data_IF_218901007519
#
_entry.id   IF_218901007519
#
_cell.length_a   1.000
_cell.length_b   1.000
_cell.length_c   1.000
_cell.angle_alpha   90.00
_cell.angle_beta   90.00
_cell.angle_gamma   90.00
#
_symmetry.space_group_name_H-M   'P 1'
#
loop_
_entity.id
_entity.type
_entity.pdbx_description
1 polymer ?
#
# COMPACT_ATOMS: atom_id res chain seq x y z
N UNK A 1 -21.97 25.53 -177.21
CA UNK A 1 -20.81 26.58 -176.79
C UNK A 1 -19.46 26.08 -176.55
N UNK A 2 -18.36 26.55 -177.37
CA UNK A 2 -18.77 27.32 -178.63
C UNK A 2 -17.03 27.09 -178.96
N UNK A 3 -16.89 26.74 -180.15
CA UNK A 3 -15.64 27.54 -180.85
C UNK A 3 -13.94 27.70 -180.37
N UNK A 4 -12.97 27.70 -181.65
CA UNK A 4 -13.05 27.02 -182.71
C UNK A 4 -12.10 25.99 -183.20
N UNK A 5 -11.62 25.41 -183.42
CA UNK A 5 -11.06 25.99 -185.18
C UNK A 5 -10.95 24.80 -186.32
N UNK A 6 -10.77 25.23 -187.76
CA UNK A 6 -9.42 25.68 -188.63
C UNK A 6 -8.34 25.13 -188.48
N UNK A 7 -7.89 24.52 -189.33
CA UNK A 7 -8.69 23.72 -191.21
C UNK A 7 -8.06 22.84 -191.65
N UNK A 8 -8.12 22.54 -192.93
CA UNK A 8 -7.28 21.79 -193.71
C UNK A 8 -7.17 20.21 -194.13
N UNK A 9 -7.52 19.37 -194.45
CA UNK A 9 -7.56 19.26 -195.63
C UNK A 9 -5.98 18.02 -196.26
N UNK A 10 -7.07 16.79 -196.34
CA UNK A 10 -5.89 15.96 -197.11
C UNK A 10 -4.37 15.55 -197.09
N UNK A 11 -3.57 16.66 -196.86
CA UNK A 11 -2.25 16.80 -197.35
C UNK A 11 -1.48 15.99 -195.46
N UNK A 12 -2.27 16.20 -194.42
CA UNK A 12 -1.75 15.43 -193.39
C UNK A 12 -2.04 14.30 -192.90
N UNK A 13 -3.35 13.99 -193.66
CA UNK A 13 -4.02 12.79 -193.69
C UNK A 13 -2.63 11.13 -194.45
N UNK A 14 -2.34 12.34 -195.67
CA UNK A 14 -1.46 11.46 -196.79
C UNK A 14 -0.77 11.46 -196.02
N UNK A 15 0.42 12.46 -195.18
CA UNK A 15 1.69 12.66 -195.18
C UNK A 15 1.79 11.14 -193.71
N UNK A 16 0.63 11.37 -192.94
CA UNK A 16 0.62 9.95 -192.01
C UNK A 16 0.58 8.76 -192.40
N UNK A 17 -0.61 8.87 -193.84
CA UNK A 17 -0.51 7.10 -194.40
C UNK A 17 0.37 7.09 -195.14
N UNK A 18 1.41 7.88 -195.39
CA UNK A 18 3.14 8.22 -196.19
C UNK A 18 3.61 7.54 -195.00
N UNK A 19 3.77 7.99 -193.77
CA UNK A 19 5.01 7.33 -192.58
C UNK A 19 4.47 6.30 -192.23
N UNK A 20 3.33 5.63 -192.28
CA UNK A 20 2.53 4.38 -191.76
C UNK A 20 2.71 3.28 -192.81
N UNK A 21 2.91 3.78 -194.49
CA UNK A 21 3.63 2.82 -195.20
C UNK A 21 5.03 2.43 -195.18
N UNK A 22 5.78 3.84 -194.79
CA UNK A 22 7.08 3.52 -194.73
C UNK A 22 7.22 3.00 -193.49
N UNK A 23 6.89 2.94 -192.25
CA UNK A 23 7.00 1.85 -191.08
C UNK A 23 7.00 0.47 -191.70
N UNK A 24 5.48 0.26 -192.04
CA UNK A 24 5.10 -1.05 -192.56
C UNK A 24 6.44 -1.94 -193.67
N UNK A 25 6.66 -1.27 -194.73
CA UNK A 25 7.73 -1.78 -195.42
C UNK A 25 9.27 -2.10 -194.90
N UNK A 26 9.67 -1.98 -193.61
CA UNK A 26 10.72 -2.24 -192.58
C UNK A 26 10.40 -2.92 -191.66
N UNK A 27 8.85 -3.62 -191.80
CA UNK A 27 8.46 -5.00 -190.86
C UNK A 27 8.11 -6.23 -191.32
N UNK A 28 8.46 -6.12 -193.00
CA UNK A 28 8.09 -7.29 -193.59
C UNK A 28 8.60 -8.13 -194.01
N UNK A 29 10.10 -7.90 -193.96
CA UNK A 29 10.94 -8.98 -193.79
C UNK A 29 12.46 -9.35 -192.72
N UNK A 30 11.69 -9.54 -191.41
CA UNK A 30 12.19 -10.81 -190.88
C UNK A 30 12.21 -11.18 -189.25
N UNK A 31 11.67 -12.10 -189.34
CA UNK A 31 11.61 -12.98 -187.90
C UNK A 31 12.63 -13.02 -187.13
N UNK A 32 12.74 -13.29 -185.95
CA UNK A 32 11.78 -12.72 -184.64
C UNK A 32 12.32 -12.57 -183.20
N UNK A 33 12.06 -12.16 -182.40
CA UNK A 33 12.73 -12.12 -181.46
C UNK A 33 11.24 -11.95 -179.88
N UNK A 34 11.06 -13.53 -178.78
CA UNK A 34 9.97 -13.60 -177.92
C UNK A 34 10.17 -12.29 -176.65
N UNK A 35 11.09 -11.16 -177.42
CA UNK A 35 10.36 -10.01 -176.14
C UNK A 35 9.93 -9.14 -176.31
N UNK A 36 9.08 -8.86 -178.04
CA UNK A 36 7.65 -8.06 -177.41
C UNK A 36 6.47 -8.86 -177.60
N UNK A 37 6.02 -10.23 -177.35
CA UNK A 37 4.99 -11.08 -177.26
C UNK A 37 5.23 -10.37 -175.16
N UNK A 38 6.38 -10.83 -174.54
CA UNK A 38 6.51 -10.59 -172.95
C UNK A 38 6.18 -9.02 -172.58
N UNK A 39 6.77 -8.47 -173.55
CA UNK A 39 5.72 -6.48 -173.48
C UNK A 39 4.35 -6.67 -173.78
N UNK A 40 4.06 -7.28 -174.44
CA UNK A 40 2.47 -7.25 -175.03
C UNK A 40 1.87 -7.81 -174.20
N UNK A 41 2.25 -8.87 -173.48
CA UNK A 41 1.20 -9.77 -172.48
C UNK A 41 1.69 -8.62 -171.27
N UNK A 42 2.79 -8.49 -170.82
CA UNK A 42 2.50 -7.12 -169.47
C UNK A 42 2.07 -6.10 -169.83
N UNK A 43 1.74 -5.49 -171.05
CA UNK A 43 0.88 -4.45 -171.41
C UNK A 43 -0.56 -4.76 -171.29
N UNK A 44 -0.65 -5.61 -171.66
CA UNK A 44 -2.01 -5.72 -171.85
C UNK A 44 -2.41 -6.22 -169.96
N UNK A 45 -1.63 -7.18 -169.55
CA UNK A 45 -2.09 -6.78 -167.24
C UNK A 45 -2.02 -5.66 -167.21
N UNK A 46 -1.00 -5.01 -167.59
CA UNK A 46 -1.32 -3.22 -166.48
C UNK A 46 -2.96 -2.51 -167.33
N UNK A 47 -2.44 -3.19 -168.47
CA UNK A 47 -4.15 -1.99 -168.69
C UNK A 47 -5.48 -2.80 -168.22
N UNK A 48 -5.24 -4.13 -167.42
CA UNK A 48 -6.01 -5.01 -167.31
C UNK A 48 -6.63 -4.13 -165.86
N UNK A 49 -5.15 -4.29 -165.06
CA UNK A 49 -5.20 -3.60 -163.56
C UNK A 49 -5.27 -2.15 -163.34
N UNK A 50 -4.90 -1.31 -164.21
CA UNK A 50 -5.46 -0.07 -164.47
C UNK A 50 -6.91 -0.11 -165.09
N UNK A 51 -8.20 -0.43 -166.18
CA UNK A 51 -9.17 -0.39 -166.19
C UNK A 51 -10.09 -0.76 -164.88
N UNK A 52 -9.54 -1.61 -163.88
CA UNK A 52 -10.46 -1.92 -162.40
C UNK A 52 -9.94 -0.86 -161.56
N UNK A 53 -9.08 0.02 -161.46
CA UNK A 53 -8.75 1.40 -160.85
C UNK A 53 -10.25 2.33 -161.27
N UNK A 54 -11.31 1.95 -161.08
CA UNK A 54 -12.52 3.17 -161.24
C UNK A 54 -12.91 3.91 -160.21
N UNK A 55 -12.76 5.01 -160.26
CA UNK A 55 -13.66 6.05 -159.01
C UNK A 55 -14.08 5.17 -157.74
N UNK A 56 -14.92 4.69 -158.24
CA UNK A 56 -15.37 3.57 -156.75
C UNK A 56 -14.84 2.70 -156.30
N UNK A 57 -13.17 2.47 -156.78
CA UNK A 57 -12.96 1.60 -156.20
C UNK A 57 -10.98 2.18 -155.31
N UNK A 58 -11.08 3.48 -155.76
CA UNK A 58 -10.04 4.20 -155.11
C UNK A 58 -10.84 4.91 -153.86
N UNK A 59 -12.07 5.55 -154.22
CA UNK A 59 -13.36 5.84 -152.99
C UNK A 59 -13.55 4.80 -152.02
N UNK A 60 -13.73 3.60 -152.51
CA UNK A 60 -13.59 2.26 -151.48
C UNK A 60 -11.91 2.08 -150.74
N UNK A 61 -11.27 1.83 -151.47
CA UNK A 61 -9.83 1.67 -150.75
C UNK A 61 -9.54 3.06 -149.70
N UNK A 62 -10.00 4.30 -149.57
CA UNK A 62 -9.62 5.21 -148.89
C UNK A 62 -10.56 5.20 -148.02
N UNK A 63 -12.02 4.87 -148.11
CA UNK A 63 -13.17 4.60 -147.24
C UNK A 63 -12.54 3.31 -145.97
N UNK A 64 -12.25 2.13 -146.56
CA UNK A 64 -11.86 1.27 -145.94
C UNK A 64 -10.42 1.17 -145.10
N UNK A 65 -9.94 2.27 -145.51
CA UNK A 65 -8.41 2.71 -144.84
C UNK A 65 -8.86 3.78 -143.99
N UNK A 66 -9.99 4.53 -144.16
CA UNK A 66 -10.36 5.59 -143.20
C UNK A 66 -11.24 4.85 -141.68
N UNK A 67 -11.73 3.74 -142.27
CA UNK A 67 -12.24 2.42 -141.25
C UNK A 67 -11.42 1.76 -140.55
N UNK A 68 -10.35 1.31 -140.95
CA UNK A 68 -9.09 0.52 -140.51
C UNK A 68 -8.56 1.64 -139.57
N UNK A 69 -8.45 2.85 -139.88
CA UNK A 69 -8.06 4.12 -139.31
C UNK A 69 -8.72 4.41 -138.12
N UNK A 70 -9.92 4.40 -137.91
CA UNK A 70 -11.24 4.22 -137.05
C UNK A 70 -10.88 3.69 -136.22
N UNK A 71 -11.20 2.52 -136.45
CA UNK A 71 -10.84 1.31 -135.70
C UNK A 71 -9.36 0.90 -135.00
N UNK A 72 -8.26 1.49 -135.50
CA UNK A 72 -7.34 1.19 -135.11
C UNK A 72 -6.83 2.29 -134.01
N UNK A 73 -7.72 3.59 -134.25
CA UNK A 73 -7.65 4.59 -132.91
C UNK A 73 -8.65 4.21 -132.14
N UNK A 74 -9.87 3.93 -132.25
CA UNK A 74 -10.61 3.17 -130.91
C UNK A 74 -10.06 2.52 -130.53
N UNK A 75 -9.68 1.41 -130.99
CA UNK A 75 -8.83 -0.10 -130.10
C UNK A 75 -7.71 0.75 -129.20
N UNK A 76 -6.87 1.59 -129.82
CA UNK A 76 -5.83 2.09 -128.76
C UNK A 76 -6.42 3.07 -127.98
N UNK A 77 -7.48 3.74 -128.53
CA UNK A 77 -8.17 4.58 -127.10
C UNK A 77 -8.83 3.60 -126.01
N UNK A 78 -9.44 2.70 -126.56
CA UNK A 78 -9.96 1.42 -125.74
C UNK A 78 -8.78 0.45 -124.72
N UNK A 79 -8.03 0.26 -125.15
CA UNK A 79 -6.45 -0.27 -124.70
C UNK A 79 -5.92 1.13 -123.68
N UNK A 80 -5.74 2.00 -124.57
CA UNK A 80 -5.46 3.18 -123.48
C UNK A 80 -6.08 3.39 -122.23
N UNK A 81 -7.82 4.06 -122.24
CA UNK A 81 -8.54 3.64 -121.44
C UNK A 81 -8.78 2.28 -120.36
N UNK A 82 -8.21 1.25 -121.08
CA UNK A 82 -8.00 0.28 -120.14
C UNK A 82 -6.47 0.02 -119.34
N UNK A 83 -5.53 0.58 -119.68
CA UNK A 83 -4.62 1.13 -119.37
C UNK A 83 -4.58 1.81 -118.33
N UNK A 84 -5.42 2.96 -118.25
CA UNK A 84 -5.92 4.47 -117.39
C UNK A 84 -6.90 3.82 -116.11
N UNK A 85 -7.63 2.83 -116.41
CA UNK A 85 -8.44 2.00 -115.04
C UNK A 85 -7.54 1.32 -114.50
N UNK A 86 -6.61 0.39 -115.12
CA UNK A 86 -5.84 -0.37 -114.40
C UNK A 86 -4.77 0.76 -113.47
N UNK A 87 -4.41 1.46 -113.75
CA UNK A 87 -3.62 2.53 -113.39
C UNK A 87 -4.72 3.53 -112.15
N UNK A 88 -5.70 3.59 -112.23
CA UNK A 88 -6.52 4.00 -111.22
C UNK A 88 -6.83 3.46 -110.07
N UNK A 89 -7.38 2.18 -110.62
CA UNK A 89 -7.10 0.61 -109.86
C UNK A 89 -6.20 0.54 -109.21
N UNK A 90 -4.76 0.77 -109.50
CA UNK A 90 -3.42 0.32 -108.87
C UNK A 90 -2.82 1.76 -107.87
N UNK A 91 -3.34 2.90 -108.19
CA UNK A 91 -3.25 3.94 -107.18
C UNK A 91 -4.55 3.71 -106.10
N UNK A 92 -5.73 3.32 -106.30
CA UNK A 92 -6.69 3.29 -105.57
C UNK A 92 -6.02 1.70 -104.13
N UNK A 93 -5.21 1.16 -104.94
CA UNK A 93 -5.20 -0.18 -104.35
C UNK A 93 -3.37 0.10 -103.49
N UNK A 94 -2.81 0.84 -103.93
CA UNK A 94 -2.04 1.71 -103.10
C UNK A 94 -2.54 2.69 -101.92
N UNK A 95 -3.50 3.39 -102.48
CA UNK A 95 -4.02 4.44 -100.84
C UNK A 95 -4.74 3.70 -99.67
N UNK A 96 -5.35 2.35 -100.37
CA UNK A 96 -6.25 1.65 -99.78
C UNK A 96 -4.90 0.66 -98.83
N UNK A 97 -3.93 0.42 -99.45
CA UNK A 97 -2.82 -0.34 -98.61
C UNK A 97 -1.65 0.84 -97.69
N UNK A 98 -1.87 1.55 -98.04
CA UNK A 98 -0.78 3.02 -97.13
C UNK A 98 -1.98 3.16 -96.05
N UNK A 99 -3.53 2.72 -96.00
CA UNK A 99 -4.36 2.80 -94.95
C UNK A 99 -4.40 2.07 -94.33
N UNK A 100 -4.51 0.94 -94.60
CA UNK A 100 -4.09 -0.47 -94.04
C UNK A 100 -2.37 -0.57 -93.30
N UNK A 101 -1.11 0.35 -93.34
CA UNK A 101 -0.12 0.13 -93.16
C UNK A 101 -0.05 1.24 -92.38
N UNK A 102 -0.93 2.18 -92.00
CA UNK A 102 -0.93 2.72 -90.96
C UNK A 102 -2.13 2.61 -89.74
N UNK A 103 -2.82 2.09 -89.85
CA UNK A 103 -3.70 1.28 -89.58
C UNK A 103 -2.93 0.03 -88.78
N UNK A 104 -2.41 -0.75 -89.14
CA UNK A 104 -1.29 -2.08 -88.34
C UNK A 104 -0.12 -0.90 -87.48
N UNK A 105 0.04 -0.24 -88.39
CA UNK A 105 1.55 0.70 -87.16
C UNK A 105 0.65 1.24 -86.49
N UNK A 106 -0.71 1.86 -86.59
CA UNK A 106 -1.37 2.23 -85.04
C UNK A 106 -1.42 0.82 -83.61
N UNK A 107 -1.94 -0.18 -84.55
CA UNK A 107 -2.62 -1.28 -83.68
C UNK A 107 -1.04 -1.95 -82.97
N UNK A 108 0.02 -1.80 -83.77
CA UNK A 108 1.11 -2.50 -83.18
C UNK A 108 1.89 -1.37 -82.07
N UNK A 109 1.91 -0.05 -82.34
CA UNK A 109 1.97 0.68 -81.28
C UNK A 109 1.18 0.79 -79.92
N UNK A 110 -0.38 0.36 -80.23
CA UNK A 110 -0.94 -0.37 -79.07
C UNK A 110 -1.24 -1.25 -78.32
N UNK A 111 -0.57 -2.43 -79.19
CA UNK A 111 -0.12 -3.53 -78.72
C UNK A 111 1.27 -3.26 -77.94
N UNK A 112 2.24 -2.33 -78.33
CA UNK A 112 3.37 -2.58 -77.74
C UNK A 112 3.16 -1.69 -76.47
N UNK A 113 2.50 -0.63 -76.66
CA UNK A 113 2.18 0.16 -75.40
C UNK A 113 1.26 -0.84 -74.38
N UNK A 114 0.53 -1.64 -74.49
CA UNK A 114 -0.52 -2.69 -73.94
C UNK A 114 0.28 -3.56 -73.09
N UNK A 115 1.48 -4.49 -73.89
CA UNK A 115 2.13 -5.01 -73.16
C UNK A 115 3.08 -4.39 -72.60
N UNK A 116 3.77 -3.33 -72.59
CA UNK A 116 4.79 -2.70 -71.41
C UNK A 116 3.19 -2.01 -70.38
N UNK A 117 2.60 -1.68 -70.37
CA UNK A 117 1.68 -1.39 -69.27
C UNK A 117 1.15 -2.99 -68.21
N UNK A 118 1.18 -4.20 -69.04
CA UNK A 118 0.83 -5.44 -68.64
C UNK A 118 2.16 -5.96 -68.28
N UNK A 119 3.32 -5.46 -68.26
CA UNK A 119 4.60 -5.61 -67.92
C UNK A 119 4.87 -5.14 -66.26
N UNK A 120 4.53 -3.36 -66.50
CA UNK A 120 4.68 -2.56 -65.45
C UNK A 120 3.51 -3.01 -64.31
N UNK A 121 2.47 -3.85 -64.57
CA UNK A 121 1.50 -3.87 -63.73
C UNK A 121 1.84 -5.26 -63.07
N UNK A 122 2.36 -6.35 -63.42
CA UNK A 122 2.98 -7.43 -63.54
C UNK A 122 4.38 -7.31 -61.61
N UNK A 123 4.91 -6.27 -62.06
CA UNK A 123 6.37 -5.74 -61.47
C UNK A 123 5.48 -5.26 -60.38
N UNK A 124 4.36 -4.18 -60.34
CA UNK A 124 4.09 -3.48 -59.34
C UNK A 124 3.12 -4.79 -58.02
N UNK A 125 2.06 -5.48 -58.98
CA UNK A 125 1.90 -7.01 -58.37
C UNK A 125 2.83 -7.71 -57.45
N UNK A 126 4.06 -7.94 -57.80
CA UNK A 126 5.20 -8.82 -57.52
C UNK A 126 5.50 -7.85 -56.02
N UNK A 127 6.15 -6.22 -56.61
CA UNK A 127 6.50 -6.03 -55.26
C UNK A 127 5.42 -5.60 -54.27
N UNK A 128 4.13 -5.69 -54.52
CA UNK A 128 3.38 -5.14 -53.14
C UNK A 128 3.25 -6.77 -52.97
N UNK A 129 3.15 -7.83 -53.47
CA UNK A 129 3.00 -9.48 -52.79
C UNK A 129 4.68 -9.32 -51.99
N UNK A 130 5.46 -9.20 -52.38
CA UNK A 130 6.52 -9.09 -51.93
C UNK A 130 6.26 -8.25 -49.65
N UNK A 131 5.66 -6.92 -50.61
CA UNK A 131 5.85 -6.06 -49.57
C UNK A 131 4.38 -6.68 -48.27
N UNK A 132 3.74 -7.32 -48.82
CA UNK A 132 2.69 -7.82 -48.04
C UNK A 132 3.07 -9.01 -47.49
N UNK A 133 3.92 -10.04 -48.09
CA UNK A 133 4.54 -11.44 -47.37
C UNK A 133 5.53 -10.65 -46.24
N UNK A 134 6.26 -9.79 -46.41
CA UNK A 134 7.47 -8.98 -45.43
C UNK A 134 6.61 -8.58 -44.43
N UNK A 135 5.50 -7.70 -44.54
CA UNK A 135 4.94 -7.23 -43.49
C UNK A 135 4.45 -8.34 -42.33
N UNK A 136 3.53 -9.61 -43.29
CA UNK A 136 2.94 -10.50 -42.45
C UNK A 136 3.72 -10.95 -41.47
N UNK A 137 5.48 -11.68 -42.58
CA UNK A 137 6.46 -11.96 -41.47
C UNK A 137 6.72 -11.19 -40.13
N UNK A 138 7.06 -10.30 -40.29
CA UNK A 138 7.52 -8.82 -39.20
C UNK A 138 6.37 -8.82 -38.16
N UNK A 139 4.83 -9.22 -38.36
CA UNK A 139 3.94 -8.70 -37.55
C UNK A 139 3.58 -10.10 -36.74
N UNK A 140 3.81 -11.38 -37.44
CA UNK A 140 3.75 -12.69 -36.80
C UNK A 140 5.16 -13.11 -36.07
N UNK A 141 6.17 -12.39 -36.57
CA UNK A 141 7.47 -12.44 -35.87
C UNK A 141 7.47 -12.05 -34.37
N UNK A 142 7.26 -10.07 -34.62
CA UNK A 142 6.57 -9.24 -33.13
C UNK A 142 5.15 -10.21 -32.36
N UNK A 143 4.50 -10.81 -32.97
CA UNK A 143 3.28 -11.34 -31.90
C UNK A 143 3.96 -13.00 -31.66
N UNK A 144 4.87 -13.16 -31.74
CA UNK A 144 5.45 -14.63 -31.18
C UNK A 144 6.64 -14.28 -30.75
N UNK A 145 7.46 -12.89 -30.71
CA UNK A 145 7.98 -12.23 -29.27
C UNK A 145 7.06 -11.62 -28.03
N UNK A 146 6.47 -10.89 -28.67
CA UNK A 146 5.11 -9.89 -28.01
C UNK A 146 4.28 -11.19 -26.64
N UNK A 147 4.44 -12.89 -27.36
CA UNK A 147 3.82 -13.76 -26.52
C UNK A 147 4.57 -14.26 -25.92
N UNK A 148 5.34 -14.52 -26.08
CA UNK A 148 6.95 -15.19 -25.19
C UNK A 148 7.10 -14.07 -23.60
N UNK A 149 7.24 -12.97 -24.57
CA UNK A 149 7.32 -11.87 -23.00
C UNK A 149 6.70 -11.89 -22.14
N UNK A 150 4.80 -11.39 -22.63
CA UNK A 150 4.22 -11.91 -22.00
C UNK A 150 3.88 -13.13 -21.10
N UNK A 151 4.38 -14.50 -21.78
CA UNK A 151 4.33 -15.84 -20.96
C UNK A 151 5.28 -15.40 -19.73
N UNK A 152 6.47 -14.73 -20.00
CA UNK A 152 7.49 -14.78 -19.03
C UNK A 152 6.95 -14.12 -18.07
N UNK A 153 7.02 -12.89 -18.51
CA UNK A 153 6.11 -11.52 -17.07
C UNK A 153 5.10 -12.28 -16.48
N UNK A 154 4.32 -13.04 -16.92
CA UNK A 154 3.07 -14.09 -16.16
C UNK A 154 3.65 -14.87 -15.28
N UNK A 155 4.95 -15.85 -15.77
CA UNK A 155 5.39 -16.74 -14.81
C UNK A 155 5.63 -16.45 -14.14
N UNK A 156 6.95 -14.86 -13.86
CA UNK A 156 7.63 -14.33 -12.88
C UNK A 156 6.87 -13.98 -11.96
N UNK A 157 5.86 -13.14 -12.26
CA UNK A 157 4.58 -13.16 -11.74
C UNK A 157 3.78 -13.81 -10.75
N UNK A 158 3.83 -14.45 -11.36
CA UNK A 158 3.16 -16.11 -10.72
C UNK A 158 3.64 -16.31 -9.43
N UNK A 159 5.41 -16.64 -9.89
CA UNK A 159 6.78 -17.11 -9.25
C UNK A 159 6.56 -15.66 -8.08
N UNK A 160 6.29 -14.94 -8.08
CA UNK A 160 6.57 -13.70 -7.20
C UNK A 160 5.27 -13.63 -5.97
N UNK A 161 3.94 -14.07 -6.73
CA UNK A 161 2.81 -14.18 -5.89
C UNK A 161 3.16 -15.23 -5.05
N UNK A 162 3.68 -16.61 -5.33
CA UNK A 162 3.56 -17.79 -4.54
C UNK A 162 4.86 -17.35 -3.54
N UNK A 163 5.72 -16.75 -3.81
CA UNK A 163 6.83 -16.96 -3.14
C UNK A 163 6.08 -15.28 -1.61
N UNK A 164 5.53 -14.27 -2.13
CA UNK A 164 4.87 -13.31 -1.51
C UNK A 164 3.80 -14.01 -0.41
N UNK A 165 3.09 -15.02 -1.03
CA UNK A 165 2.24 -15.58 0.16
C UNK A 165 2.75 -16.50 0.95
N UNK A 166 3.78 -17.21 0.36
CA UNK A 166 4.55 -18.13 1.43
C UNK A 166 5.03 -17.48 2.75
N UNK A 167 5.74 -16.61 2.14
CA UNK A 167 6.17 -15.38 3.27
C UNK A 167 5.66 -14.40 4.15
N UNK A 168 3.97 -14.40 3.39
CA UNK A 168 2.94 -13.71 4.47
C UNK A 168 2.26 -14.98 5.48
N UNK A 169 2.41 -16.28 4.90
CA UNK A 169 2.10 -16.96 5.34
C UNK A 169 2.98 -17.68 6.40
N UNK A 170 4.21 -17.76 6.81
CA UNK A 170 5.34 -18.22 7.30
C UNK A 170 5.26 -16.65 8.21
N UNK A 171 5.40 -15.23 7.77
CA UNK A 171 5.18 -14.47 9.21
C UNK A 171 3.63 -14.53 10.39
N UNK A 172 2.93 -14.76 9.39
CA UNK A 172 1.63 -14.47 10.28
C UNK A 172 1.89 -16.03 11.53
N UNK A 173 2.71 -17.31 11.02
CA UNK A 173 2.50 -18.26 11.68
C UNK A 173 3.30 -17.96 12.78
N UNK A 174 4.66 -17.52 12.45
CA UNK A 174 5.83 -16.98 13.83
C UNK A 174 4.89 -15.98 14.50
N UNK A 175 4.49 -15.10 13.76
CA UNK A 175 3.39 -14.04 14.72
C UNK A 175 2.47 -14.95 16.10
N UNK A 176 1.62 -15.55 15.19
CA UNK A 176 0.80 -16.19 16.19
C UNK A 176 1.48 -17.24 17.27
N UNK A 177 2.59 -17.87 16.61
CA UNK A 177 3.66 -18.77 17.41
C UNK A 177 3.87 -17.98 19.14
N UNK A 178 4.38 -16.91 18.47
CA UNK A 178 5.56 -15.88 19.45
C UNK A 178 4.62 -15.32 19.67
N UNK A 179 2.77 -14.78 19.41
CA UNK A 179 2.18 -14.64 20.81
C UNK A 179 1.55 -15.73 21.42
N UNK A 180 1.34 -16.76 21.05
CA UNK A 180 0.59 -18.01 21.93
C UNK A 180 1.97 -17.93 23.15
N UNK A 181 3.14 -18.10 22.76
CA UNK A 181 4.64 -18.46 24.17
C UNK A 181 4.67 -17.15 24.70
N UNK A 182 4.28 -16.05 24.34
CA UNK A 182 4.10 -14.37 24.69
C UNK A 182 2.99 -14.87 26.05
N UNK A 183 1.96 -15.02 25.55
CA UNK A 183 0.93 -15.12 26.30
C UNK A 183 0.76 -16.45 27.59
N UNK A 184 1.41 -17.30 27.25
CA UNK A 184 1.54 -18.66 27.87
C UNK A 184 3.02 -18.21 28.95
N UNK A 185 3.79 -17.89 28.49
CA UNK A 185 4.92 -17.20 29.48
C UNK A 185 4.06 -16.60 30.37
N UNK A 186 3.97 -15.27 29.84
CA UNK A 186 2.73 -14.31 30.91
C UNK A 186 2.09 -14.89 31.71
N UNK A 187 1.18 -15.84 31.33
CA UNK A 187 0.26 -16.50 31.88
C UNK A 187 0.91 -17.29 33.48
N UNK A 188 2.31 -18.02 32.85
CA UNK A 188 3.19 -18.65 33.85
C UNK A 188 3.30 -17.84 35.03
N UNK A 189 4.26 -16.72 34.42
CA UNK A 189 4.55 -16.06 35.39
C UNK A 189 3.96 -15.38 36.21
N UNK A 190 2.24 -14.91 36.05
CA UNK A 190 1.87 -14.81 36.89
C UNK A 190 1.23 -15.37 37.93
N UNK A 191 0.98 -16.85 37.47
CA UNK A 191 0.74 -17.82 38.33
C UNK A 191 1.53 -17.94 39.24
N UNK A 192 2.64 -18.37 38.69
CA UNK A 192 4.00 -18.09 39.48
C UNK A 192 4.39 -17.33 40.54
N UNK A 193 4.01 -16.19 40.17
CA UNK A 193 4.15 -15.18 41.07
C UNK A 193 3.05 -14.65 41.87
N UNK A 194 1.81 -15.20 41.54
CA UNK A 194 0.76 -15.08 42.47
C UNK A 194 0.68 -16.38 43.52
N UNK A 195 1.33 -17.33 43.25
CA UNK A 195 1.04 -19.01 44.24
C UNK A 195 2.39 -17.97 45.13
N UNK A 196 3.64 -17.74 44.66
CA UNK A 196 4.91 -17.45 45.68
C UNK A 196 4.67 -16.47 46.80
N UNK A 197 3.19 -15.25 45.96
CA UNK A 197 2.86 -14.44 47.37
C UNK A 197 1.86 -14.75 47.74
N UNK A 198 0.76 -15.98 47.67
CA UNK A 198 0.07 -16.97 48.49
C UNK A 198 0.90 -17.40 49.78
N UNK A 199 2.11 -18.42 49.27
CA UNK A 199 2.44 -18.96 50.47
C UNK A 199 3.52 -17.75 51.10
N UNK A 200 3.65 -17.30 50.79
CA UNK A 200 4.21 -15.64 51.65
C UNK A 200 3.36 -15.53 52.78
N UNK A 201 2.17 -15.49 51.89
CA UNK A 201 1.43 -14.64 53.02
C UNK A 201 0.71 -15.65 53.94
N UNK A 202 0.41 -16.86 53.68
CA UNK A 202 -0.31 -18.04 54.32
C UNK A 202 0.90 -17.97 55.33
N UNK A 203 2.11 -18.17 55.25
CA UNK A 203 3.08 -18.35 56.45
C UNK A 203 3.40 -16.90 56.95
N UNK A 204 3.31 -15.55 56.95
CA UNK A 204 2.99 -15.08 57.59
C UNK A 204 1.84 -14.48 58.64
N UNK A 205 0.97 -15.16 57.88
CA UNK A 205 -0.42 -15.54 58.57
C UNK A 205 -0.49 -16.72 59.79
N UNK A 206 0.76 -17.97 59.61
CA UNK A 206 0.64 -18.57 60.43
C UNK A 206 1.93 -18.48 61.45
N UNK A 207 3.05 -17.51 61.26
CA UNK A 207 3.94 -17.25 62.32
C UNK A 207 2.96 -15.79 63.08
N UNK A 208 2.23 -15.28 62.57
CA UNK A 208 1.69 -14.04 63.39
C UNK A 208 0.38 -15.00 64.20
N UNK A 209 -0.32 -16.19 63.78
CA UNK A 209 -1.11 -16.77 64.73
C UNK A 209 -0.35 -17.51 65.54
N UNK A 210 0.46 -18.09 65.55
CA UNK A 210 1.51 -19.22 66.60
C UNK A 210 2.06 -18.01 67.81
N UNK A 211 2.58 -16.71 67.13
CA UNK A 211 3.40 -15.76 67.88
C UNK A 211 2.07 -15.09 68.92
N UNK A 212 1.12 -15.16 68.29
CA UNK A 212 -0.44 -14.56 69.32
C UNK A 212 -0.70 -15.37 69.96
N UNK A 213 -0.58 -16.25 69.94
CA UNK A 213 -0.96 -17.97 70.56
C UNK A 213 -0.28 -18.25 72.23
N UNK A 214 1.02 -17.88 71.65
CA UNK A 214 2.00 -18.18 73.04
C UNK A 214 1.69 -16.70 73.74
N UNK A 215 1.82 -15.13 72.99
CA UNK A 215 0.82 -14.04 73.84
C UNK A 215 0.05 -14.15 74.99
N UNK A 216 -0.86 -14.74 73.95
CA UNK A 216 -1.88 -15.38 74.92
C UNK A 216 -2.48 -16.21 76.01
N UNK A 217 -1.39 -17.70 75.53
CA UNK A 217 -0.76 -18.80 77.00
C UNK A 217 -0.27 -17.95 77.83
N UNK A 218 0.67 -16.98 77.61
CA UNK A 218 1.67 -16.41 78.21
C UNK A 218 0.62 -15.68 79.45
N UNK A 219 -0.33 -14.59 78.73
CA UNK A 219 -1.55 -13.84 79.76
C UNK A 219 -2.50 -14.76 80.50
N UNK A 220 -3.02 -16.06 79.85
CA UNK A 220 -3.59 -16.51 80.76
C UNK A 220 -3.22 -17.69 81.76
N UNK A 221 -1.91 -18.28 81.44
CA UNK A 221 -0.82 -18.48 82.61
C UNK A 221 -0.83 -17.29 83.95
N UNK A 222 -0.44 -16.22 83.26
CA UNK A 222 -0.07 -15.10 84.38
C UNK A 222 -1.43 -14.55 84.73
N UNK A 223 -3.00 -14.68 84.32
CA UNK A 223 -3.95 -14.13 84.99
C UNK A 223 -4.22 -15.60 85.75
N UNK A 224 -4.36 -16.91 85.19
CA UNK A 224 -4.15 -17.72 86.13
C UNK A 224 -4.02 -17.98 87.63
N UNK A 225 -2.34 -17.71 87.56
CA UNK A 225 -1.28 -17.83 88.63
C UNK A 225 -1.66 -16.24 89.25
N UNK A 226 -1.97 -15.53 88.62
CA UNK A 226 -2.25 -14.55 90.03
C UNK A 226 -4.22 -14.41 90.36
N UNK A 227 -5.00 -14.80 89.72
CA UNK A 227 -6.10 -14.88 90.52
C UNK A 227 -6.14 -15.34 92.29
N UNK A 228 -5.21 -16.43 92.25
CA UNK A 228 -5.74 -17.00 93.89
C UNK A 228 -4.96 -15.81 94.75
N UNK A 229 -4.16 -14.71 94.44
CA UNK A 229 -3.04 -13.69 95.39
C UNK A 229 -4.84 -12.84 95.21
N UNK A 230 -5.13 -12.32 94.42
CA UNK A 230 -6.02 -11.40 93.59
C UNK A 230 -7.59 -11.85 94.81
N UNK A 231 -7.98 -13.01 94.88
CA UNK A 231 -8.83 -12.94 95.67
C UNK A 231 -8.59 -12.92 96.94
N UNK A 232 -7.80 -13.88 97.70
CA UNK A 232 -6.89 -13.19 98.88
C UNK A 232 -6.56 -11.87 99.51
N UNK A 233 -6.26 -10.91 98.03
CA UNK A 233 -6.64 -9.72 98.47
C UNK A 233 -7.80 -9.15 99.11
N UNK A 234 -8.74 -9.49 98.15
CA UNK A 234 -9.77 -9.11 98.13
C UNK A 234 -10.39 -9.31 99.57
N UNK A 235 -10.05 -10.79 99.83
CA UNK A 235 -10.86 -10.95 101.30
C UNK A 235 -9.89 -10.06 102.17
N UNK A 236 -8.73 -10.22 102.32
CA UNK A 236 -8.02 -8.78 103.18
C UNK A 236 -8.60 -7.98 103.05
N UNK A 237 -8.89 -7.33 102.21
CA UNK A 237 -9.34 -6.00 101.99
C UNK A 237 -10.74 -5.57 102.27
N UNK A 238 -11.70 -6.88 102.33
CA UNK A 238 -13.08 -6.60 102.64
C UNK A 238 -13.05 -7.30 104.42
N UNK A 239 -12.19 -8.15 105.14
CA UNK A 239 -11.61 -8.67 106.66
C UNK A 239 -11.50 -6.89 107.56
N UNK A 240 -10.58 -6.27 106.22
CA UNK A 240 -9.60 -5.20 106.89
C UNK A 240 -9.84 -4.21 108.06
N UNK A 241 -11.63 -3.44 107.24
CA UNK A 241 -12.01 -2.78 108.38
C UNK A 241 -13.08 -3.37 109.69
N UNK A 242 -13.42 -4.80 109.73
CA UNK A 242 -13.65 -5.33 110.79
C UNK A 242 -12.43 -5.42 112.00
N UNK A 243 -11.20 -5.83 111.35
CA UNK A 243 -9.71 -6.05 111.69
C UNK A 243 -9.46 -4.97 112.77
N UNK A 244 -9.34 -3.76 111.88
CA UNK A 244 -9.10 -2.54 112.22
C UNK A 244 -9.81 -2.09 113.40
N UNK A 245 -11.47 -2.49 113.08
CA UNK A 245 -12.01 -1.94 114.17
C UNK A 245 -11.99 -2.84 115.84
N UNK A 246 -11.54 -4.19 115.40
CA UNK A 246 -11.39 -4.78 117.05
C UNK A 246 -9.81 -4.52 117.30
N UNK A 247 -9.10 -4.07 116.45
CA UNK A 247 -7.54 -3.71 117.17
C UNK A 247 -8.01 -2.55 117.70
N UNK A 248 -8.68 -1.79 117.30
CA UNK A 248 -8.68 -0.39 118.08
C UNK A 248 -9.61 0.03 119.45
N UNK A 249 -10.84 -1.05 119.24
CA UNK A 249 -11.42 -1.47 120.20
C UNK A 249 -10.71 -1.79 121.60
N UNK A 250 -9.73 -2.94 121.31
CA UNK A 250 -8.88 -3.58 122.11
C UNK A 250 -7.79 -2.81 122.48
N UNK A 251 -7.17 -2.03 121.70
CA UNK A 251 -6.09 -0.79 122.32
C UNK A 251 -6.52 0.09 123.11
N UNK A 252 -8.24 0.46 122.88
CA UNK A 252 -8.82 1.44 123.87
C UNK A 252 -8.95 0.83 125.15
N UNK A 253 -9.52 -0.59 124.65
CA UNK A 253 -9.45 -1.39 126.37
C UNK A 253 -8.25 -1.61 127.10
N UNK A 254 -7.07 -1.49 126.57
CA UNK A 254 -5.80 -2.11 127.35
C UNK A 254 -5.47 -0.72 127.80
N UNK A 255 -5.36 0.41 126.78
CA UNK A 255 -5.32 2.13 127.68
C UNK A 255 -5.87 2.44 128.82
N UNK A 256 -7.42 1.61 128.68
CA UNK A 256 -8.52 2.04 129.74
C UNK A 256 -7.87 1.45 130.56
N UNK A 257 -7.41 -0.44 130.58
CA UNK A 257 -6.91 -0.72 132.15
C UNK A 257 -5.81 -0.46 132.53
N UNK A 258 -4.38 -0.24 131.47
CA UNK A 258 -3.58 0.37 131.91
C UNK A 258 -3.58 1.76 132.99
N UNK A 259 -4.60 2.60 132.55
CA UNK A 259 -4.58 4.14 132.93
C UNK A 259 -5.84 3.87 134.10
N UNK A 260 -6.14 2.92 134.03
CA UNK A 260 -7.07 3.09 135.70
C UNK A 260 -6.18 2.45 136.36
N UNK A 261 -5.83 1.97 136.08
CA UNK A 261 -4.18 0.81 137.21
C UNK A 261 -3.45 1.58 137.39
N UNK A 262 -2.94 2.69 136.46
CA UNK A 262 -1.90 3.49 137.29
C UNK A 262 -2.85 4.56 138.38
N UNK A 263 -3.67 5.01 137.17
CA UNK A 263 -4.70 5.80 138.44
C UNK A 263 -4.92 5.61 139.35
N UNK A 264 -5.33 4.45 139.96
CA UNK A 264 -5.89 3.71 141.30
C UNK A 264 -4.80 3.25 142.26
N UNK A 265 -3.27 3.00 141.67
CA UNK A 265 -1.83 2.79 142.14
C UNK A 265 -1.49 4.28 142.68
N UNK A 266 -1.61 5.50 141.61
CA UNK A 266 -1.37 6.45 142.16
C UNK A 266 -2.26 7.14 143.49
N UNK A 267 -3.65 7.13 143.49
CA UNK A 267 -4.56 6.98 144.85
C UNK A 267 -4.41 6.46 145.75
N UNK A 268 -3.94 4.82 145.42
CA UNK A 268 -3.65 4.15 146.70
C UNK A 268 -2.51 4.56 147.27
N UNK A 269 -1.14 5.43 146.59
CA UNK A 269 -0.45 5.80 147.17
C UNK A 269 -0.58 6.50 148.09
N UNK A 270 -1.29 7.54 147.14
CA UNK A 270 -1.34 9.24 147.72
C UNK A 270 -2.35 9.51 149.02
N UNK A 271 -3.34 8.12 149.44
CA UNK A 271 -4.41 8.23 150.43
C UNK A 271 -3.00 7.31 151.74
N UNK A 272 -1.96 6.82 151.56
CA UNK A 272 -1.36 5.99 152.28
C UNK A 272 0.05 7.56 152.45
N UNK A 273 0.50 7.97 151.50
CA UNK A 273 0.75 9.31 151.86
C UNK A 273 0.21 9.95 153.12
N UNK A 274 -1.04 10.44 152.84
CA UNK A 274 -2.03 11.32 153.49
C UNK A 274 -2.15 10.58 155.01
N UNK A 275 -2.42 9.62 154.97
CA UNK A 275 -2.63 8.72 156.41
C UNK A 275 -0.73 8.74 156.96
N UNK A 276 -0.19 8.49 156.31
CA UNK A 276 1.47 8.58 156.78
C UNK A 276 1.84 9.94 157.20
N UNK A 277 1.07 10.79 156.77
CA UNK A 277 1.78 12.22 157.21
C UNK A 277 0.74 12.75 157.93
N UNK A 278 -0.37 12.36 158.40
CA UNK A 278 -1.82 12.16 159.33
C UNK A 278 -0.63 12.01 160.82
N UNK A 279 -0.67 10.81 160.60
CA UNK A 279 -0.02 10.05 161.71
C UNK A 279 1.29 10.62 162.76
N UNK A 280 2.45 11.05 161.60
CA UNK A 280 3.49 12.04 161.40
C UNK A 280 3.31 13.49 162.82
N UNK A 281 2.19 14.05 162.07
CA UNK A 281 1.62 15.11 162.80
C UNK A 281 0.84 15.14 164.06
N UNK A 282 -0.01 13.19 164.10
CA UNK A 282 -0.95 13.00 165.15
C UNK A 282 0.49 12.85 166.35
N UNK A 283 1.28 11.87 165.97
CA UNK A 283 2.59 11.49 166.85
C UNK A 283 3.39 12.96 167.46
N UNK A 284 3.97 13.98 166.52
CA UNK A 284 4.04 14.98 166.87
C UNK A 284 3.18 16.19 167.58
N UNK A 285 1.95 16.31 167.75
CA UNK A 285 0.69 16.62 168.78
C UNK A 285 1.13 15.84 169.86
N UNK A 286 0.75 14.51 170.31
CA UNK A 286 1.36 13.80 170.92
C UNK A 286 2.36 14.31 171.79
N UNK A 287 3.63 14.51 170.79
CA UNK A 287 5.19 14.52 171.52
C UNK A 287 5.14 16.29 172.09
N UNK A 288 4.42 17.30 171.62
CA UNK A 288 4.29 18.67 171.96
C UNK A 288 3.29 18.74 173.21
N UNK A 289 2.34 17.70 173.41
CA UNK A 289 1.41 17.24 174.68
C UNK A 289 2.09 17.21 175.62
N UNK A 290 2.86 16.07 175.17
CA UNK A 290 3.79 15.26 176.50
C UNK A 290 5.29 16.65 176.73
N UNK A 291 5.51 17.46 175.84
CA UNK A 291 6.41 18.18 176.29
C UNK A 291 5.67 19.33 176.63
N UNK A 292 4.36 19.98 176.96
CA UNK A 292 3.10 20.72 177.56
C UNK A 292 3.02 19.98 178.80
N UNK A 293 2.72 19.15 178.99
CA UNK A 293 2.80 18.49 180.36
C UNK A 293 3.71 18.47 181.51
N UNK A 294 5.20 18.02 180.86
CA UNK A 294 6.62 18.31 181.48
C UNK A 294 6.62 19.44 182.30
N UNK A 295 6.58 20.66 181.10
CA UNK A 295 6.49 22.27 181.42
C UNK A 295 5.46 22.55 182.34
N UNK A 296 4.08 22.06 182.27
CA UNK A 296 3.40 22.11 183.85
C UNK A 296 3.80 21.42 184.88
N UNK A 297 4.29 20.19 184.91
CA UNK A 297 5.08 19.87 185.89
C UNK A 297 6.03 20.23 186.42
N UNK A 298 7.17 21.01 185.44
CA UNK A 298 7.97 21.67 186.12
C UNK A 298 7.50 22.79 186.55
N UNK A 299 6.32 23.86 186.35
CA UNK A 299 5.72 25.00 186.52
C UNK A 299 4.85 24.82 188.21
N UNK A 300 4.49 23.78 187.98
CA UNK A 300 3.45 23.00 189.48
C UNK A 300 4.78 23.07 190.27
N UNK A 301 6.37 22.04 190.06
CA UNK A 301 7.39 21.92 190.95
C UNK A 301 7.41 23.34 191.32
N UNK A 302 8.23 24.47 190.69
CA UNK A 302 8.57 25.93 190.15
C UNK A 302 7.46 26.72 191.61
N UNK A 303 5.95 26.79 191.37
CA UNK A 303 5.16 27.15 191.83
C UNK A 303 5.11 26.96 193.25
N UNK A 304 5.52 25.55 193.77
CA UNK A 304 5.47 24.95 195.21
C UNK A 304 6.94 24.89 195.54
N UNK A 305 7.65 25.18 195.04
CA UNK A 305 9.15 26.05 195.62
C UNK A 305 8.89 27.44 195.97
N UNK A 306 8.27 28.27 195.27
CA UNK A 306 8.06 29.55 195.20
C UNK A 306 7.30 29.51 196.85
N UNK A 307 6.27 28.94 196.95
CA UNK A 307 5.29 28.72 198.18
C UNK A 307 6.34 28.29 199.11
N UNK A 308 7.25 27.58 199.27
CA UNK A 308 8.38 26.76 200.00
C UNK A 308 9.18 28.22 200.25
N UNK A 309 9.89 29.00 199.36
CA UNK A 309 10.41 30.32 199.45
C UNK A 309 9.67 31.03 200.74
N UNK A 310 8.55 31.94 199.80
CA UNK A 310 8.23 32.24 200.65
C UNK A 310 7.75 32.30 201.96
N UNK A 311 7.20 30.82 202.49
CA UNK A 311 7.20 30.63 204.01
C UNK A 311 8.45 30.68 204.66
N UNK A 312 9.26 30.00 204.26
CA UNK A 312 10.67 30.39 204.96
C UNK A 312 11.02 32.07 204.87
N UNK A 313 10.83 32.87 203.75
CA UNK A 313 11.02 34.41 204.33
C UNK A 313 9.90 34.75 205.60
N UNK A 314 8.94 34.56 205.32
CA UNK A 314 7.52 34.51 206.33
C UNK A 314 8.50 34.23 207.87
N UNK A 315 8.95 33.22 207.77
CA UNK A 315 9.22 32.33 209.29
C UNK A 315 10.74 33.23 209.42
N UNK A 316 11.52 33.50 208.08
CA UNK A 316 12.67 34.38 208.83
C UNK A 316 12.59 35.96 209.31
N UNK A 317 11.09 36.72 208.96
CA UNK A 317 10.66 37.91 208.97
C UNK A 317 9.88 38.12 210.69
N UNK A 318 9.30 36.76 210.48
CA UNK A 318 8.84 37.11 212.00
C UNK A 318 9.68 36.58 213.40
N UNK A 319 11.12 35.96 212.65
CA UNK A 319 12.28 35.69 213.92
C UNK A 319 13.47 36.97 213.75
N UNK A 320 13.05 37.86 213.46
CA UNK A 320 14.23 38.98 212.63
C UNK A 320 13.36 40.49 213.95
N UNK A 321 11.98 41.00 213.60
CA UNK A 321 11.20 41.82 214.31
C UNK A 321 11.06 41.84 216.12
N UNK A 322 10.62 40.80 216.75
CA UNK A 322 11.02 40.96 218.27
C UNK A 322 12.45 40.97 219.38
N UNK A 323 13.14 40.49 218.64
CA UNK A 323 14.43 40.80 219.70
C UNK A 323 15.57 42.08 219.24
N UNK A 324 14.55 43.14 218.87
CA UNK A 324 14.98 44.49 219.01
C UNK A 324 14.11 45.20 220.31
N UNK A 325 13.49 44.85 221.45
CA UNK A 325 13.08 45.79 222.54
C UNK A 325 13.23 44.58 224.13
N UNK A 326 14.39 44.83 224.55
CA UNK A 326 14.91 43.97 226.00
C UNK A 326 14.76 42.29 225.49
N UNK A 327 15.68 41.84 225.69
CA UNK A 327 17.20 41.67 226.27
C UNK A 327 17.88 40.20 225.81
#
# INVERSE_FOLDING_TARGET
MTTVAVKDSKQQIVQAFQQIITERKKLDSKIATKQEEAEKAKNQEILVAASTYTVDSIVKGLADLQLEFGGIVNALSEKLAQENSKLDELNRAIEIANQQLQELQQIRIVADVLDILNQEHQEKLKILEQEISSKREALEKEIITRRKEWQKEQAEYEEALKSYNELLVKQRTSEAEEYQYKLETTRKLTTDAYEARKRNLEREIQESTQQKQKNWAEREKILTEHQPLFTEYEKKIAAFPTELEEAVKKAREEAIKETSQKAKVEADLFEKEWESSKQSYELKIQSLEETIKKQTEQIEGMSAQLQTALKQAQDLAMRAFDSSNAK
#
